data_IF_378954352843
#
_entry.id   IF_378954352843
#
_cell.length_a   1.000
_cell.length_b   1.000
_cell.length_c   1.000
_cell.angle_alpha   90.00
_cell.angle_beta   90.00
_cell.angle_gamma   90.00
#
_symmetry.space_group_name_H-M   'P 1'
#
loop_
_entity.id
_entity.type
_entity.pdbx_description
1 polymer ?
#
# COMPACT_ATOMS: atom_id res chain seq x y z
N UNK A 1 -0.05 -33.50 5.42
CA UNK A 1 -1.33 -33.34 5.09
C UNK A 1 -1.32 -31.90 4.37
N UNK A 2 -0.96 -31.65 3.22
CA UNK A 2 -0.88 -30.05 2.63
C UNK A 2 -2.13 -29.67 2.60
N UNK A 3 -2.27 -28.55 3.63
CA UNK A 3 -3.40 -27.91 2.59
C UNK A 3 -3.37 -26.73 2.23
N UNK A 4 -4.34 -27.12 0.66
CA UNK A 4 -3.98 -26.18 -0.29
C UNK A 4 -3.97 -24.90 -0.62
N UNK A 5 -3.52 -23.42 -0.52
CA UNK A 5 -3.65 -22.27 0.20
C UNK A 5 -4.54 -22.14 -1.20
N UNK A 6 -5.81 -21.75 -0.74
CA UNK A 6 -6.48 -21.28 -1.83
C UNK A 6 -6.33 -19.84 -2.31
N UNK A 7 -5.89 -19.85 -4.01
CA UNK A 7 -5.40 -18.57 -4.15
C UNK A 7 -6.82 -18.55 -4.88
N UNK A 8 -7.70 -18.60 -4.62
CA UNK A 8 -8.72 -17.96 -5.15
C UNK A 8 -9.35 -16.81 -5.93
N UNK A 9 -8.79 -16.83 -7.28
CA UNK A 9 -9.15 -15.67 -8.36
C UNK A 9 -9.43 -14.08 -7.77
N UNK A 10 -8.17 -13.78 -8.03
CA UNK A 10 -8.37 -12.13 -8.83
C UNK A 10 -8.76 -12.35 -9.67
N UNK A 11 -9.99 -11.38 -9.92
CA UNK A 11 -10.62 -11.16 -11.42
C UNK A 11 -9.58 -10.83 -12.29
N UNK A 12 -9.61 -10.75 -13.35
CA UNK A 12 -8.01 -10.55 -14.56
C UNK A 12 -7.65 -8.72 -14.34
N UNK A 13 -9.32 -8.06 -14.17
CA UNK A 13 -9.09 -7.00 -13.90
C UNK A 13 -8.81 -6.31 -12.43
N UNK A 14 -8.74 -7.55 -11.52
CA UNK A 14 -8.71 -6.88 -10.24
C UNK A 14 -6.93 -6.84 -9.91
N UNK A 15 -6.60 -5.32 -10.23
CA UNK A 15 -5.33 -5.17 -10.04
C UNK A 15 -4.76 -4.46 -8.48
N UNK A 16 -5.96 -4.75 -7.72
CA UNK A 16 -5.70 -4.14 -6.11
C UNK A 16 -6.44 -5.71 -5.25
N UNK A 17 -6.37 -6.91 -5.66
CA UNK A 17 -6.94 -7.61 -4.79
C UNK A 17 -8.41 -7.54 -3.97
N UNK A 18 -9.12 -5.86 -4.03
CA UNK A 18 -9.92 -5.93 -2.98
C UNK A 18 -10.73 -7.17 -2.54
N UNK A 19 -11.17 -8.01 -2.84
CA UNK A 19 -11.92 -8.85 -2.42
C UNK A 19 -11.08 -9.94 -1.36
N UNK A 20 -10.10 -9.98 -1.42
CA UNK A 20 -9.20 -10.41 -0.28
C UNK A 20 -9.38 -9.90 0.96
N UNK A 21 -8.94 -8.39 0.13
CA UNK A 21 -8.39 -7.48 1.44
C UNK A 21 -9.52 -7.23 2.18
N UNK A 22 -10.92 -7.47 1.63
CA UNK A 22 -12.34 -7.23 1.98
C UNK A 22 -12.22 -8.44 3.52
N UNK A 23 -12.13 -9.65 2.94
CA UNK A 23 -12.60 -10.85 3.34
C UNK A 23 -11.38 -10.79 4.87
N UNK A 24 -10.36 -10.71 4.42
CA UNK A 24 -9.37 -10.42 6.16
C UNK A 24 -9.51 -9.74 7.02
N UNK A 25 -9.82 -7.98 6.20
CA UNK A 25 -10.13 -6.74 7.20
C UNK A 25 -11.42 -6.43 7.98
N UNK A 26 -12.45 -7.53 7.86
CA UNK A 26 -13.97 -7.04 8.17
C UNK A 26 -13.91 -7.91 9.59
N UNK A 27 -12.82 -8.52 9.71
CA UNK A 27 -12.72 -9.13 11.56
C UNK A 27 -12.61 -8.15 12.34
N UNK A 28 -11.96 -6.50 11.90
CA UNK A 28 -11.04 -6.04 12.68
C UNK A 28 -11.80 -4.11 12.43
N UNK A 29 -12.50 -4.52 11.16
CA UNK A 29 -13.93 -3.34 10.70
C UNK A 29 -14.66 -3.86 9.99
N UNK A 30 -15.95 -3.11 10.25
CA UNK A 30 -17.30 -3.18 10.30
C UNK A 30 -17.63 -3.23 8.83
N UNK A 31 -17.25 -2.79 7.98
CA UNK A 31 -17.79 -2.14 6.82
C UNK A 31 -16.82 -2.27 5.21
N UNK A 32 -15.67 -3.11 5.22
CA UNK A 32 -15.25 -3.76 4.34
C UNK A 32 -15.53 -5.48 3.73
N UNK A 33 -16.85 -5.31 3.84
CA UNK A 33 -17.16 -6.69 3.38
C UNK A 33 -17.87 -6.87 2.08
N UNK A 34 -17.45 -7.70 1.06
CA UNK A 34 -17.42 -7.89 -0.41
C UNK A 34 -19.06 -8.37 -0.76
N UNK A 35 -19.26 -8.72 0.40
CA UNK A 35 -21.06 -9.23 0.66
C UNK A 35 -22.04 -8.67 0.83
N UNK A 36 -21.90 -7.25 1.70
CA UNK A 36 -22.33 -6.10 2.10
C UNK A 36 -22.13 -4.63 0.98
N UNK A 37 -21.25 -4.77 0.35
CA UNK A 37 -20.59 -3.44 -0.48
C UNK A 37 -20.03 -3.90 -1.79
N UNK A 38 -20.85 -4.54 -2.56
CA UNK A 38 -20.65 -5.64 -3.69
C UNK A 38 -19.81 -4.68 -4.88
N UNK A 39 -20.18 -3.22 -4.93
CA UNK A 39 -19.13 -2.35 -5.63
C UNK A 39 -17.96 -2.41 -5.44
N UNK A 40 -17.02 -2.77 -6.91
CA UNK A 40 -15.87 -2.48 -6.40
C UNK A 40 -15.37 -0.92 -6.14
N UNK A 41 -15.80 0.21 -6.54
CA UNK A 41 -15.56 1.48 -6.45
C UNK A 41 -15.71 1.75 -5.04
N UNK A 42 -16.70 1.37 -4.38
CA UNK A 42 -16.72 1.60 -3.03
C UNK A 42 -16.23 0.55 -1.98
N UNK A 43 -15.99 -0.58 -2.00
CA UNK A 43 -14.64 -1.18 -1.40
C UNK A 43 -13.26 -0.80 -1.30
N UNK A 44 -13.14 -0.22 -3.00
CA UNK A 44 -12.22 0.80 -3.00
C UNK A 44 -12.05 1.24 -2.01
N UNK A 45 -12.85 2.86 -1.75
CA UNK A 45 -13.02 3.42 -0.83
C UNK A 45 -12.48 3.65 0.96
N UNK A 46 -13.84 2.43 1.02
CA UNK A 46 -14.02 1.05 2.73
C UNK A 46 -12.26 1.33 2.61
N UNK A 47 -11.60 0.66 1.73
CA UNK A 47 -10.55 0.08 2.37
C UNK A 47 -9.45 1.13 2.15
N UNK A 48 -9.20 1.74 1.25
CA UNK A 48 -8.88 3.30 1.34
C UNK A 48 -8.99 4.05 2.45
N UNK A 49 -10.16 4.29 2.90
CA UNK A 49 -10.53 5.29 4.35
C UNK A 49 -10.11 4.19 5.68
N UNK A 50 -9.69 2.76 5.60
CA UNK A 50 -9.33 1.97 6.92
C UNK A 50 -7.44 2.52 6.76
N UNK A 51 -7.27 2.34 5.46
CA UNK A 51 -5.60 2.39 5.46
C UNK A 51 -5.10 3.83 5.85
N UNK A 52 -5.83 4.67 5.52
CA UNK A 52 -5.40 6.39 5.69
C UNK A 52 -6.04 6.79 7.07
N UNK A 53 -6.71 6.26 7.81
CA UNK A 53 -7.40 6.98 9.09
C UNK A 53 -6.50 5.66 10.17
N UNK A 54 -6.38 4.28 9.98
CA UNK A 54 -5.01 3.56 10.96
C UNK A 54 -3.93 4.14 10.60
N UNK A 55 -3.68 4.04 9.16
CA UNK A 55 -2.12 4.64 8.98
C UNK A 55 -1.84 6.03 9.72
N UNK A 56 -2.63 6.84 9.52
CA UNK A 56 -2.39 8.00 10.27
C UNK A 56 -2.15 8.23 11.26
N UNK A 57 -3.11 7.08 12.40
CA UNK A 57 -2.63 7.30 13.71
C UNK A 57 -2.35 6.26 14.11
N UNK A 58 -1.48 5.05 13.50
CA UNK A 58 -0.60 3.80 14.02
C UNK A 58 0.65 4.08 13.66
N UNK A 59 1.20 4.07 12.38
CA UNK A 59 2.10 4.14 11.74
C UNK A 59 3.37 4.96 12.32
N UNK A 60 4.29 4.09 12.59
CA UNK A 60 5.64 4.64 13.32
C UNK A 60 6.34 5.50 12.03
N UNK A 61 6.27 5.06 11.30
CA UNK A 61 6.59 5.72 9.75
C UNK A 61 5.58 5.48 8.74
N UNK A 62 5.87 6.82 8.21
CA UNK A 62 4.79 7.51 6.91
C UNK A 62 5.61 7.97 6.39
N UNK A 63 5.46 7.50 4.12
CA UNK A 63 6.16 7.92 3.33
C UNK A 63 5.32 8.09 2.20
N UNK A 64 5.10 9.05 2.12
CA UNK A 64 4.17 9.47 1.00
C UNK A 64 5.07 9.41 -0.76
N UNK A 65 4.02 8.79 -1.56
CA UNK A 65 4.80 8.75 -2.71
C UNK A 65 5.38 9.55 -3.20
N UNK A 66 5.00 10.48 -3.37
CA UNK A 66 5.28 11.97 -4.00
C UNK A 66 6.81 12.31 -3.96
N UNK A 67 6.97 12.62 -1.73
CA UNK A 67 7.60 12.69 -1.58
C UNK A 67 9.49 11.90 -1.72
N UNK A 68 8.35 10.73 -1.88
CA UNK A 68 9.65 9.59 -2.59
C UNK A 68 10.28 9.43 -4.07
N UNK A 69 9.43 10.27 -4.56
CA UNK A 69 10.25 10.53 -6.32
C UNK A 69 10.65 11.88 -5.96
N UNK A 70 10.61 12.60 -5.12
CA UNK A 70 10.83 14.10 -5.58
C UNK A 70 12.35 13.77 -4.56
N UNK A 71 12.71 13.00 -4.03
CA UNK A 71 14.05 13.21 -2.82
C UNK A 71 14.45 11.56 -2.22
N UNK A 72 14.80 10.46 -3.20
CA UNK A 72 14.64 9.20 -3.27
C UNK A 72 15.85 9.15 -2.27
N UNK A 73 17.20 10.17 -2.36
CA UNK A 73 18.15 8.84 -1.33
C UNK A 73 17.67 9.53 0.11
N UNK A 74 16.82 10.99 -0.03
CA UNK A 74 16.92 11.70 1.69
C UNK A 74 15.43 10.53 1.97
N UNK A 75 14.55 10.45 1.46
CA UNK A 75 13.51 9.34 1.95
C UNK A 75 13.86 7.68 2.47
N UNK A 76 14.76 7.39 1.37
CA UNK A 76 15.18 5.96 1.72
C UNK A 76 16.30 6.05 2.94
N UNK A 77 17.38 6.99 3.25
CA UNK A 77 18.02 7.19 4.34
C UNK A 77 17.41 7.32 5.31
N UNK A 78 16.00 8.13 5.28
CA UNK A 78 14.78 8.23 6.37
C UNK A 78 14.18 6.65 7.12
N UNK A 79 14.04 6.19 5.97
CA UNK A 79 13.26 4.84 6.19
C UNK A 79 14.50 3.98 6.92
N UNK A 80 15.36 3.62 6.47
CA UNK A 80 16.54 3.30 7.20
C UNK A 80 16.70 3.23 8.76
N UNK A 81 16.76 4.51 8.51
CA UNK A 81 16.98 5.19 10.05
C UNK A 81 15.59 4.79 10.98
N UNK A 82 14.65 4.94 10.39
CA UNK A 82 13.33 4.74 11.27
C UNK A 82 13.36 3.18 11.76
N UNK A 83 13.93 1.91 11.06
CA UNK A 83 13.60 1.04 10.80
C UNK A 83 15.07 0.28 11.86
N UNK A 84 15.65 1.38 12.48
CA UNK A 84 16.96 0.71 12.80
C UNK A 84 17.83 -0.09 12.20
N UNK A 85 18.16 -0.12 11.17
CA UNK A 85 19.11 -0.97 10.06
C UNK A 85 20.03 -0.53 9.39
N UNK A 86 20.73 0.77 9.80
CA UNK A 86 22.03 1.62 9.44
C UNK A 86 22.98 0.02 9.11
N UNK A 87 23.38 -0.60 10.15
CA UNK A 87 24.32 -1.03 9.84
C UNK A 87 24.22 -2.62 9.22
N UNK A 88 22.89 -2.50 8.15
CA UNK A 88 22.84 -4.00 7.39
C UNK A 88 23.71 -3.54 5.95
N UNK A 89 24.72 -2.61 6.29
CA UNK A 89 25.23 -2.66 4.97
C UNK A 89 24.61 -2.35 3.69
N UNK A 90 23.59 -2.00 3.27
CA UNK A 90 22.70 -1.69 2.24
C UNK A 90 23.55 -0.54 1.28
N UNK A 91 23.65 -1.47 0.15
CA UNK A 91 24.17 -0.40 -1.18
C UNK A 91 22.73 0.42 -1.29
N UNK A 92 22.89 1.82 -0.81
CA UNK A 92 22.15 3.10 -0.91
C UNK A 92 21.56 3.62 -2.49
N UNK A 93 22.90 3.48 -3.00
CA UNK A 93 23.31 4.21 -4.25
C UNK A 93 22.10 2.87 -5.33
N UNK A 94 22.07 1.49 -5.30
CA UNK A 94 20.90 0.59 -5.62
C UNK A 94 19.58 0.92 -5.47
N UNK A 95 19.55 1.13 -3.77
CA UNK A 95 18.15 0.94 -3.50
C UNK A 95 17.68 2.23 -4.34
N UNK A 96 18.18 3.92 -4.19
CA UNK A 96 17.95 4.81 -4.61
C UNK A 96 17.25 4.40 -6.35
N UNK A 97 18.34 3.62 -6.84
CA UNK A 97 18.51 3.22 -8.48
C UNK A 97 17.22 2.94 -8.51
N UNK A 98 16.11 1.88 -7.83
CA UNK A 98 15.05 1.12 -7.78
C UNK A 98 13.98 2.72 -7.93
N UNK A 99 13.77 3.70 -7.92
CA UNK A 99 13.22 4.53 -7.28
C UNK A 99 12.71 4.84 -9.11
N UNK A 100 12.31 4.98 -9.76
CA UNK A 100 11.61 5.29 -10.95
C UNK A 100 10.97 6.15 -10.90
N UNK A 101 11.54 7.85 -11.66
CA UNK A 101 10.85 8.94 -11.91
C UNK A 101 9.28 8.69 -12.19
N UNK A 102 8.10 8.60 -11.88
CA UNK A 102 7.13 8.78 -12.40
C UNK A 102 5.99 10.37 -12.62
N UNK A 103 5.64 10.39 -13.44
CA UNK A 103 4.87 12.13 -13.70
C UNK A 103 3.75 11.86 -12.54
N UNK A 104 3.94 12.67 -11.55
CA UNK A 104 2.78 13.11 -10.27
C UNK A 104 1.90 13.85 -11.02
N UNK A 105 0.62 13.72 -10.13
CA UNK A 105 -0.69 14.99 -10.07
C UNK A 105 -1.38 14.58 -11.65
N UNK A 106 -0.92 13.31 -11.89
CA UNK A 106 -1.88 13.19 -13.21
C UNK A 106 -3.72 12.72 -12.73
N UNK A 107 -3.95 12.94 -11.80
CA UNK A 107 -5.23 12.96 -11.46
C UNK A 107 -6.18 13.88 -12.28
N UNK A 108 -4.86 15.11 -11.62
CA UNK A 108 -5.30 16.40 -12.23
C UNK A 108 -6.35 16.85 -13.88
N UNK A 109 -5.86 15.43 -14.62
CA UNK A 109 -6.22 15.83 -15.87
C UNK A 109 -7.48 14.81 -16.12
N UNK A 110 -7.48 13.89 -15.08
CA UNK A 110 -9.57 13.29 -15.04
C UNK A 110 -10.37 13.91 -14.02
N UNK A 111 -9.78 15.02 -13.63
CA UNK A 111 -10.98 16.04 -12.75
C UNK A 111 -11.52 17.07 -12.68
#
# INVERSE_FOLDING_TARGET
>A
MLMARTTRFVSPNDHFCLPSWARDLKYHFPFPDDRVEPHPYRLFHCIWNVSYLFGSASADFSLQFETLLESPEHQIRRLIVATETEDYGYDRNALTALVTPVPVGRWHEYA
#
